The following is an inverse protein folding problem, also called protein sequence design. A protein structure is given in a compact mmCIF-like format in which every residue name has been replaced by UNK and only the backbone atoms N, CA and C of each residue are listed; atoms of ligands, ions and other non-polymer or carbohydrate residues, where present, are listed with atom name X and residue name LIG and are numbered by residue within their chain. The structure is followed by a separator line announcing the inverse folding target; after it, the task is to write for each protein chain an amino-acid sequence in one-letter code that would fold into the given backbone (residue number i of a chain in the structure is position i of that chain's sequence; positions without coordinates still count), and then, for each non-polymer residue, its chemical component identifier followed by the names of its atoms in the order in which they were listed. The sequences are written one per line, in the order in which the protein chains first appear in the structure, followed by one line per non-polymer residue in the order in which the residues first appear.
data_IF_264734398275
#
_entry.id   IF_264734398275
#
_cell.length_a   1.000
_cell.length_b   1.000
_cell.length_c   1.000
_cell.angle_alpha   90.00
_cell.angle_beta   90.00
_cell.angle_gamma   90.00
#
_symmetry.space_group_name_H-M   'P 1'
#
loop_
_entity.id
_entity.type
_entity.pdbx_description
1 polymer ?
#
# COMPACT_ATOMS: atom_id res chain seq x y z
N UNK A 1 9.34 1.50 29.61
CA UNK A 1 9.43 0.65 29.66
C UNK A 1 8.86 0.60 28.99
N UNK A 2 8.90 0.79 28.77
CA UNK A 2 8.62 0.42 28.37
C UNK A 2 8.24 0.55 27.40
N UNK A 3 8.01 0.75 27.40
CA UNK A 3 8.32 0.79 26.47
C UNK A 3 8.22 0.32 26.05
N UNK A 4 8.08 -0.04 25.75
CA UNK A 4 8.44 -0.19 25.13
C UNK A 4 8.56 -1.00 24.59
N UNK A 5 7.82 -1.21 24.42
CA UNK A 5 7.53 -1.76 24.10
C UNK A 5 6.98 -2.36 23.16
N UNK A 6 6.79 -1.92 23.03
CA UNK A 6 6.21 -2.24 22.05
C UNK A 6 6.36 -2.29 21.34
N UNK A 7 6.78 -2.35 20.78
CA UNK A 7 7.88 -1.97 20.34
C UNK A 7 7.76 -3.05 18.78
N UNK A 8 7.84 -3.39 19.32
CA UNK A 8 7.61 -4.23 18.73
C UNK A 8 7.57 -4.78 17.77
N UNK A 9 7.21 -5.68 17.23
CA UNK A 9 7.85 -5.94 16.68
C UNK A 9 7.16 -5.26 15.29
N UNK A 10 7.28 -4.70 15.25
CA UNK A 10 6.60 -3.95 13.62
C UNK A 10 7.25 -4.62 12.69
N UNK A 11 8.18 -4.58 12.55
CA UNK A 11 8.70 -4.93 11.53
C UNK A 11 7.52 -6.36 11.19
N UNK A 12 6.55 -6.55 11.70
CA UNK A 12 6.10 -7.29 11.02
C UNK A 12 5.43 -7.33 9.48
N UNK A 13 4.20 -7.16 10.00
CA UNK A 13 3.60 -6.65 8.93
C UNK A 13 2.57 -5.00 9.27
N UNK A 14 2.57 -4.38 8.06
CA UNK A 14 1.97 -3.27 8.46
C UNK A 14 0.39 -3.07 8.99
N UNK A 15 0.11 -2.56 10.10
CA UNK A 15 -1.64 -2.84 10.73
C UNK A 15 -2.36 -1.55 10.37
N UNK A 16 -2.21 -1.14 10.14
CA UNK A 16 -2.98 0.18 9.21
C UNK A 16 -3.05 0.43 8.15
N UNK A 17 -4.34 0.89 7.40
CA UNK A 17 -4.31 1.19 6.36
C UNK A 17 -3.01 1.61 5.58
N UNK A 18 -2.86 3.20 6.70
CA UNK A 18 -1.47 4.03 5.57
C UNK A 18 -0.28 3.33 5.92
N UNK A 19 -0.34 2.30 7.01
CA UNK A 19 0.54 1.53 6.51
C UNK A 19 1.04 0.87 5.40
N UNK A 20 -0.16 0.04 5.29
CA UNK A 20 -0.13 -0.54 3.88
C UNK A 20 0.03 -0.07 2.45
N UNK A 21 -0.58 1.07 2.63
CA UNK A 21 -0.69 2.05 1.45
C UNK A 21 1.20 2.51 1.29
N UNK A 22 1.53 2.94 2.53
CA UNK A 22 3.10 3.27 2.68
C UNK A 22 4.24 2.18 1.53
N UNK A 23 3.65 0.86 2.24
CA UNK A 23 3.93 -0.27 1.88
C UNK A 23 3.79 -0.56 -0.13
N UNK A 24 3.02 -0.48 0.05
CA UNK A 24 2.48 -0.83 -1.79
C UNK A 24 3.20 0.65 -2.48
N UNK A 25 3.51 2.12 -1.88
CA UNK A 25 4.32 2.70 -2.87
C UNK A 25 5.71 2.90 -2.90
N UNK A 26 6.29 1.70 -1.30
CA UNK A 26 7.79 1.87 -1.83
C UNK A 26 8.02 0.68 -2.49
N UNK A 27 6.71 -0.59 -2.74
CA UNK A 27 7.07 -1.14 -3.86
C UNK A 27 6.68 -0.70 -5.21
N UNK A 28 6.06 0.23 -4.99
CA UNK A 28 5.69 0.63 -6.44
C UNK A 28 6.89 1.11 -7.39
N UNK A 29 7.39 2.03 -6.42
CA UNK A 29 8.48 2.96 -6.57
C UNK A 29 9.90 2.16 -6.88
N UNK A 30 10.02 1.63 -6.53
CA UNK A 30 11.50 0.64 -5.74
C UNK A 30 11.23 -0.33 -6.93
N UNK A 31 10.44 -0.98 -7.66
CA UNK A 31 10.30 -1.44 -8.39
C UNK A 31 9.75 -1.17 -9.96
N UNK A 32 10.01 0.06 -10.26
CA UNK A 32 9.86 0.94 -11.48
C UNK A 32 8.39 0.19 -11.94
N UNK A 33 7.59 0.38 -11.31
CA UNK A 33 6.46 -0.08 -11.99
C UNK A 33 5.83 1.29 -13.08
N UNK A 34 4.73 0.67 -13.69
CA UNK A 34 3.59 1.28 -14.25
C UNK A 34 2.36 1.62 -13.56
N UNK A 35 1.96 2.58 -13.80
CA UNK A 35 0.65 2.98 -13.07
C UNK A 35 -0.53 2.46 -13.89
N UNK A 36 -0.46 2.39 -15.42
CA UNK A 36 -1.06 2.04 -15.83
C UNK A 36 -1.66 0.35 -15.73
N UNK A 37 -0.17 -0.51 -15.82
CA UNK A 37 -0.21 -1.22 -16.00
C UNK A 37 -1.06 -2.37 -13.98
N UNK A 38 -0.45 -1.71 -13.37
CA UNK A 38 -0.87 -1.67 -12.18
C UNK A 38 -2.48 -1.41 -11.72
N UNK A 39 -2.75 -0.40 -12.39
CA UNK A 39 -4.00 -0.37 -12.15
C UNK A 39 -5.28 -1.14 -12.94
N UNK A 40 -4.30 -1.93 -13.86
CA UNK A 40 -5.44 -2.76 -14.69
C UNK A 40 -5.31 -3.87 -13.71
N UNK A 41 -4.19 -4.89 -13.38
CA UNK A 41 -4.30 -5.84 -11.99
C UNK A 41 -5.32 -5.40 -11.19
N UNK A 42 -5.13 -4.07 -10.63
CA UNK A 42 -5.83 -3.78 -9.41
C UNK A 42 -7.59 -3.70 -9.58
N UNK A 43 -7.46 -3.76 -11.08
CA UNK A 43 -9.54 -3.30 -11.51
C UNK A 43 -9.70 -2.09 -10.90
N UNK A 44 -8.69 -0.83 -11.78
CA UNK A 44 -9.37 0.47 -10.76
C UNK A 44 -8.42 0.79 -12.05
N UNK A 45 -9.06 2.36 -12.51
CA UNK A 45 -8.44 3.49 -13.55
C UNK A 45 -6.97 3.69 -13.02
N UNK A 46 -6.51 4.43 -13.85
CA UNK A 46 -5.19 5.30 -13.57
C UNK A 46 -5.24 6.58 -12.32
N UNK A 47 -6.13 7.01 -13.05
CA UNK A 47 -6.51 8.10 -11.59
C UNK A 47 -6.94 8.12 -10.34
N UNK A 48 -7.69 6.53 -10.46
CA UNK A 48 -7.67 6.28 -9.31
C UNK A 48 -6.64 6.08 -8.24
N UNK A 49 -5.63 5.29 -9.22
CA UNK A 49 -4.12 4.73 -8.52
C UNK A 49 -3.46 5.88 -8.11
N UNK A 50 -3.21 6.58 -9.03
CA UNK A 50 -2.44 8.16 -8.56
C UNK A 50 -2.98 8.77 -7.76
N UNK A 51 -4.38 8.58 -7.00
CA UNK A 51 -5.11 9.24 -5.87
C UNK A 51 -4.58 8.90 -4.69
N UNK A 52 -4.24 7.48 -5.11
CA UNK A 52 -3.90 6.35 -3.94
C UNK A 52 -2.20 6.66 -3.40
N UNK A 53 -1.51 6.55 -4.80
CA UNK A 53 -0.01 6.85 -4.45
C UNK A 53 0.17 8.16 -3.92
N UNK A 54 -0.61 9.08 -4.00
CA UNK A 54 -0.79 10.53 -3.69
C UNK A 54 -0.79 10.84 -1.82
N UNK A 55 -1.84 9.58 -1.93
CA UNK A 55 -2.13 10.07 -0.62
C UNK A 55 -3.72 10.83 -0.26
N UNK A 56 -4.38 10.97 -1.58
CA UNK A 56 -5.29 12.25 -1.26
C UNK A 56 -6.35 11.10 -1.21
N UNK A 57 -6.71 9.97 -1.54
CA UNK A 57 -7.40 8.71 -1.16
C UNK A 57 -6.74 7.86 -0.78
N UNK A 58 -7.51 7.15 -0.09
CA UNK A 58 -7.63 6.13 0.90
C UNK A 58 -8.15 4.73 0.08
N UNK A 59 -7.54 3.17 -0.13
CA UNK A 59 -8.76 2.58 -0.75
C UNK A 59 -9.74 1.91 0.21
N UNK A 60 -10.45 1.09 0.26
CA UNK A 60 -11.14 0.44 0.52
C UNK A 60 -10.62 -1.03 1.25
N UNK A 61 -11.63 -1.73 1.87
CA UNK A 61 -10.93 -3.28 1.92
C UNK A 61 -10.32 -4.28 1.20
N UNK A 62 -11.05 -3.93 0.41
CA UNK A 62 -10.67 -5.25 -0.69
C UNK A 62 -9.58 -4.79 -1.69
N UNK A 63 -10.07 -3.28 -2.20
CA UNK A 63 -8.69 -2.95 -2.86
C UNK A 63 -7.68 -2.94 -2.69
N UNK A 64 -7.52 -3.05 -0.91
CA UNK A 64 -6.21 -2.67 0.15
C UNK A 64 -5.50 -4.24 -0.22
N UNK A 65 -6.77 -5.42 -0.15
CA UNK A 65 -6.05 -6.50 0.10
C UNK A 65 -5.56 -6.84 -1.32
N UNK A 66 -5.55 -6.31 -2.33
CA UNK A 66 -5.42 -6.65 -3.42
C UNK A 66 -4.00 -5.78 -3.89
N UNK A 67 -3.80 -4.79 -3.37
CA UNK A 67 -2.45 -4.01 -3.38
C UNK A 67 -1.55 -4.53 -2.54
N UNK A 68 -2.41 -5.39 -1.60
CA UNK A 68 -1.21 -6.09 -0.43
C UNK A 68 -0.97 -7.47 -1.33
N UNK A 69 -1.35 -8.19 -2.14
CA UNK A 69 -0.99 -9.38 -2.91
C UNK A 69 0.15 -8.72 -4.24
N UNK A 70 -0.28 -7.53 -4.73
CA UNK A 70 0.83 -7.61 -5.77
C UNK A 70 2.05 -7.25 -4.92
N UNK A 71 2.15 -6.77 -3.68
CA UNK A 71 3.54 -6.51 -2.95
C UNK A 71 4.29 -6.81 -2.41
N UNK A 72 3.75 -8.43 -2.67
CA UNK A 72 3.99 -9.57 -1.40
C UNK A 72 5.78 -9.91 -2.27
#
# INVERSE_FOLDING_TARGET
MAGIKYAPKPYEKPVTVLERVECFRHWFYTTHQKKGAVAIKLGINAKKLNRILTLEQLPDEELLTRMMELCK
#
